data_IF_047693985872
#
_entry.id   IF_047693985872
#
_cell.length_a   1.000
_cell.length_b   1.000
_cell.length_c   1.000
_cell.angle_alpha   90.00
_cell.angle_beta   90.00
_cell.angle_gamma   90.00
#
_symmetry.space_group_name_H-M   'P 1'
#
loop_
_entity.id
_entity.type
_entity.pdbx_description
1 polymer ?
#
# COMPACT_ATOMS: atom_id res chain seq x y z
N UNK A 1 -27.26 -5.59 5.69
CA UNK A 1 -27.20 -5.17 4.31
C UNK A 1 -26.47 -3.81 4.58
N UNK A 2 -28.07 -2.68 5.04
CA UNK A 2 -27.38 -1.13 5.02
C UNK A 2 -25.95 -1.07 5.83
N UNK A 3 -26.06 -1.84 6.95
CA UNK A 3 -25.09 -0.98 7.61
C UNK A 3 -23.48 -1.75 7.16
N UNK A 4 -23.57 -2.93 6.37
CA UNK A 4 -22.39 -3.59 5.83
C UNK A 4 -22.15 -2.33 4.55
N UNK A 5 -23.21 -1.65 4.08
CA UNK A 5 -23.16 -1.06 2.43
C UNK A 5 -22.60 0.84 3.30
N UNK A 6 -22.98 0.55 4.26
CA UNK A 6 -22.01 2.20 5.27
C UNK A 6 -20.69 1.42 5.29
N UNK A 7 -20.20 0.60 5.98
CA UNK A 7 -18.27 0.08 6.71
C UNK A 7 -18.33 -0.27 5.33
N UNK A 8 -18.21 -0.96 4.48
CA UNK A 8 -17.48 -1.37 3.74
C UNK A 8 -17.46 -0.35 2.72
N UNK A 9 -18.14 0.84 2.27
CA UNK A 9 -17.79 2.03 1.38
C UNK A 9 -17.13 2.93 1.91
N UNK A 10 -17.48 3.45 3.41
CA UNK A 10 -16.43 3.98 4.35
C UNK A 10 -15.02 3.55 4.20
N UNK A 11 -14.73 2.36 4.47
CA UNK A 11 -13.38 1.60 4.13
C UNK A 11 -12.60 1.71 2.49
N UNK A 12 -13.31 1.29 1.40
CA UNK A 12 -12.56 0.84 0.42
C UNK A 12 -13.03 2.25 -0.45
N UNK A 13 -14.00 3.13 -0.24
CA UNK A 13 -14.46 3.78 -1.55
C UNK A 13 -13.86 5.26 -0.80
N UNK A 14 -12.74 5.80 -1.35
CA UNK A 14 -12.36 6.80 -0.40
C UNK A 14 -12.60 8.41 -1.15
N UNK A 15 -13.25 7.69 -2.74
CA UNK A 15 -13.65 9.18 -3.51
C UNK A 15 -14.92 10.03 -3.48
N UNK A 16 -15.25 9.35 -2.53
CA UNK A 16 -16.72 9.84 -2.45
C UNK A 16 -16.86 9.94 -0.85
N UNK A 17 -18.47 10.77 -0.31
CA UNK A 17 -18.37 11.21 0.76
C UNK A 17 -19.47 10.08 1.32
N UNK A 18 -19.87 10.05 2.29
CA UNK A 18 -21.27 9.41 2.90
C UNK A 18 -22.39 10.70 3.49
N UNK A 19 -23.55 10.47 2.96
CA UNK A 19 -24.65 8.82 2.81
C UNK A 19 -24.20 8.53 1.45
N UNK A 20 -24.17 9.28 -0.06
CA UNK A 20 -24.46 8.94 -0.93
C UNK A 20 -23.66 7.54 -2.00
N UNK A 21 -22.29 7.52 -1.42
CA UNK A 21 -21.32 6.28 -1.43
C UNK A 21 -22.41 5.30 -1.01
N UNK A 22 -22.75 4.75 -0.16
CA UNK A 22 -23.54 3.51 0.72
C UNK A 22 -24.83 3.78 0.03
N UNK A 23 -25.40 4.81 -0.64
CA UNK A 23 -26.71 4.64 -1.28
C UNK A 23 -26.46 4.02 -2.73
N UNK A 24 -25.55 4.89 -2.98
CA UNK A 24 -24.79 4.05 -4.41
C UNK A 24 -24.94 2.75 -4.83
N UNK A 25 -24.30 1.86 -3.65
CA UNK A 25 -23.85 0.52 -3.57
C UNK A 25 -25.12 -0.25 -3.55
N UNK A 26 -25.83 0.36 -2.63
CA UNK A 26 -27.18 -0.72 -2.44
C UNK A 26 -28.40 -0.60 -4.17
N UNK A 27 -28.03 0.70 -4.74
CA UNK A 27 -28.64 1.12 -5.88
C UNK A 27 -27.82 0.01 -6.74
N UNK A 28 -26.71 -0.09 -6.91
CA UNK A 28 -26.27 -1.03 -8.12
C UNK A 28 -26.14 -2.71 -7.42
N UNK A 29 -26.08 -2.87 -6.40
CA UNK A 29 -25.98 -4.23 -6.28
C UNK A 29 -27.71 -4.93 -6.48
N UNK A 30 -28.67 -3.50 -5.99
CA UNK A 30 -30.19 -4.07 -6.28
C UNK A 30 -30.39 -4.31 -7.99
N UNK A 31 -29.72 -3.56 -8.72
CA UNK A 31 -29.57 -3.30 -10.01
C UNK A 31 -29.25 -4.93 -10.41
N UNK A 32 -27.67 -5.30 -10.13
CA UNK A 32 -27.05 -6.20 -10.83
C UNK A 32 -27.69 -7.67 -10.34
N UNK A 33 -28.70 -7.85 -9.16
CA UNK A 33 -29.50 -8.75 -8.76
C UNK A 33 -30.53 -9.10 -9.53
N UNK A 34 -31.37 -8.09 -10.44
CA UNK A 34 -32.63 -7.69 -11.43
C UNK A 34 -32.18 -8.40 -12.52
N UNK A 35 -30.73 -7.49 -12.92
CA UNK A 35 -30.22 -8.15 -14.28
C UNK A 35 -29.66 -9.57 -14.71
N UNK A 36 -29.58 -9.74 -13.27
CA UNK A 36 -28.89 -11.41 -13.55
C UNK A 36 -30.08 -12.21 -13.28
N UNK A 37 -31.45 -12.01 -13.52
CA UNK A 37 -32.31 -12.74 -13.32
C UNK A 37 -33.03 -13.34 -12.23
N UNK A 38 -32.03 -12.60 -10.96
CA UNK A 38 -32.63 -12.98 -10.14
C UNK A 38 -34.01 -12.62 -8.87
N UNK A 39 -34.78 -13.53 -8.40
CA UNK A 39 -35.62 -12.67 -7.18
C UNK A 39 -34.99 -13.25 -5.74
N UNK A 40 -34.29 -12.59 -5.32
CA UNK A 40 -33.86 -13.04 -3.84
C UNK A 40 -33.32 -11.22 -3.27
N UNK A 41 -33.51 -11.73 -1.45
CA UNK A 41 -33.02 -10.90 -0.97
C UNK A 41 -32.05 -10.21 -1.01
N UNK A 42 -31.12 -9.17 -1.47
CA UNK A 42 -29.93 -8.52 -1.07
C UNK A 42 -28.93 -9.01 0.16
N UNK A 43 -27.71 -9.57 -0.28
CA UNK A 43 -26.99 -10.07 1.01
C UNK A 43 -25.62 -9.17 1.70
N UNK A 44 -25.01 -9.41 1.82
CA UNK A 44 -23.33 -8.55 1.78
C UNK A 44 -22.27 -9.09 0.95
N UNK A 45 -22.40 -9.79 0.38
CA UNK A 45 -21.99 -10.66 -0.61
C UNK A 45 -22.26 -9.16 -2.37
N UNK A 46 -23.34 -9.37 -2.36
CA UNK A 46 -23.78 -8.74 -3.68
C UNK A 46 -23.07 -7.24 -3.16
N UNK A 47 -23.14 -6.59 -2.14
CA UNK A 47 -22.36 -5.21 -1.95
C UNK A 47 -20.59 -5.54 -2.06
N UNK A 48 -20.08 -6.78 -1.77
CA UNK A 48 -18.85 -6.92 -1.80
C UNK A 48 -18.34 -6.83 -3.73
N UNK A 49 -18.88 -7.86 -4.30
CA UNK A 49 -19.06 -7.92 -5.59
C UNK A 49 -18.95 -6.50 -6.02
N UNK A 50 -19.97 -5.86 -5.53
CA UNK A 50 -20.01 -4.33 -6.91
C UNK A 50 -18.82 -3.38 -5.66
N UNK A 51 -17.86 -3.36 -4.72
CA UNK A 51 -17.42 -2.98 -4.48
C UNK A 51 -15.74 -3.33 -4.81
N UNK A 52 -16.25 -4.51 -5.30
CA UNK A 52 -14.88 -4.96 -6.00
C UNK A 52 -14.61 -5.01 -7.86
N UNK A 53 -15.94 -4.63 -8.13
CA UNK A 53 -15.97 -4.24 -9.93
C UNK A 53 -15.67 -2.39 -9.24
N UNK A 54 -15.79 -1.80 -8.92
CA UNK A 54 -15.89 -0.14 -8.80
C UNK A 54 -14.29 -0.23 -8.14
N UNK A 55 -13.53 -1.10 -7.30
CA UNK A 55 -11.98 -0.25 -6.72
C UNK A 55 -11.37 -1.36 -7.23
N UNK A 56 -11.57 -2.65 -8.04
CA UNK A 56 -10.65 -3.67 -8.58
C UNK A 56 -10.27 -4.45 -7.15
N UNK A 57 -10.81 -4.26 -5.96
CA UNK A 57 -10.45 -5.42 -4.74
C UNK A 57 -11.10 -6.19 -4.49
N UNK A 58 -10.67 -7.29 -4.36
CA UNK A 58 -11.11 -8.86 -4.23
C UNK A 58 -11.86 -9.13 -3.04
N UNK A 59 -13.13 -8.00 -2.71
CA UNK A 59 -13.73 -7.41 -0.95
C UNK A 59 -14.19 -8.81 -1.03
N UNK A 60 -14.94 -9.38 -1.79
CA UNK A 60 -15.66 -10.78 -1.42
C UNK A 60 -14.86 -11.67 -1.26
N UNK A 61 -13.59 -12.09 -1.27
CA UNK A 61 -12.29 -13.25 -1.14
C UNK A 61 -11.80 -12.72 0.53
N UNK A 62 -11.69 -11.36 0.96
CA UNK A 62 -10.78 -10.83 1.65
C UNK A 62 -12.17 -11.41 3.35
N UNK A 63 -12.79 -11.70 3.67
CA UNK A 63 -13.67 -11.88 5.10
C UNK A 63 -13.14 -13.27 5.04
N UNK A 64 -13.69 -14.69 3.89
CA UNK A 64 -13.95 -16.03 5.07
C UNK A 64 -13.12 -16.76 5.08
N UNK A 65 -11.71 -16.00 5.13
CA UNK A 65 -10.58 -17.11 5.26
C UNK A 65 -9.52 -16.09 5.96
N UNK A 66 -9.61 -14.78 6.04
CA UNK A 66 -8.95 -13.57 6.42
C UNK A 66 -7.73 -14.31 7.91
N UNK A 67 -8.62 -14.53 8.51
CA UNK A 67 -7.93 -15.18 9.86
C UNK A 67 -7.18 -15.94 9.63
N UNK A 68 -7.32 -17.34 9.30
CA UNK A 68 -6.92 -18.42 8.43
C UNK A 68 -5.47 -18.01 8.02
N UNK A 69 -5.49 -17.07 6.55
CA UNK A 69 -4.94 -16.56 6.01
C UNK A 69 -3.32 -15.79 6.49
N UNK A 70 -4.10 -15.35 7.98
CA UNK A 70 -3.19 -14.19 8.59
C UNK A 70 -2.52 -15.65 9.67
N UNK A 71 -2.92 -16.51 10.05
CA UNK A 71 -1.85 -17.20 10.87
C UNK A 71 -0.85 -17.73 9.73
N UNK A 72 -0.69 -17.92 8.81
CA UNK A 72 -0.09 -18.59 7.41
C UNK A 72 0.91 -17.56 6.86
N UNK A 73 0.38 -16.22 6.90
CA UNK A 73 1.37 -14.98 6.52
C UNK A 73 2.59 -15.61 5.76
N UNK A 74 3.50 -16.00 6.81
CA UNK A 74 4.71 -15.72 6.58
C UNK A 74 5.34 -17.15 5.63
N UNK A 75 4.89 -18.33 5.93
CA UNK A 75 4.68 -19.21 4.75
C UNK A 75 4.18 -18.88 3.05
N UNK A 76 3.15 -17.93 3.38
CA UNK A 76 2.67 -17.23 1.80
C UNK A 76 3.70 -16.43 1.57
N UNK A 77 4.49 -15.92 2.19
CA UNK A 77 5.87 -14.93 2.07
C UNK A 77 6.92 -15.75 1.33
N UNK A 78 7.08 -16.35 2.07
CA UNK A 78 8.13 -17.50 2.06
C UNK A 78 7.99 -18.00 0.86
N UNK A 79 6.93 -18.44 0.16
CA UNK A 79 6.83 -19.24 -1.01
C UNK A 79 7.58 -18.68 -2.11
N UNK A 80 6.95 -17.27 -1.69
CA UNK A 80 8.00 -16.22 -3.14
C UNK A 80 8.92 -16.24 -2.67
N UNK A 81 9.61 -15.87 -1.36
CA UNK A 81 11.19 -14.91 -1.02
C UNK A 81 11.79 -16.19 -0.58
N UNK A 82 12.59 -16.44 -0.77
CA UNK A 82 14.08 -17.22 -0.27
C UNK A 82 14.48 -16.54 0.86
N UNK A 83 14.99 -16.84 2.17
CA UNK A 83 15.36 -16.06 3.44
C UNK A 83 14.79 -15.06 3.56
N UNK A 84 15.27 -14.18 4.28
CA UNK A 84 14.90 -12.46 4.77
C UNK A 84 13.86 -12.85 5.45
N UNK A 85 14.16 -14.37 7.01
CA UNK A 85 12.92 -14.00 7.83
C UNK A 85 12.45 -13.61 8.55
N UNK A 86 13.85 -12.28 9.48
CA UNK A 86 13.34 -11.11 10.03
C UNK A 86 12.64 -10.07 9.12
N UNK A 87 13.16 -10.07 7.73
CA UNK A 87 12.30 -9.08 7.47
C UNK A 87 10.65 -9.42 7.15
N UNK A 88 10.35 -11.06 6.67
CA UNK A 88 9.33 -11.32 6.46
C UNK A 88 8.77 -11.76 7.75
N UNK A 89 9.44 -11.85 8.66
CA UNK A 89 8.36 -11.80 10.06
C UNK A 89 7.73 -10.33 10.30
N UNK A 90 8.95 -9.70 10.28
CA UNK A 90 8.36 -7.92 10.90
C UNK A 90 7.08 -7.28 9.68
N UNK A 91 7.05 -7.66 8.74
CA UNK A 91 6.11 -7.46 7.95
C UNK A 91 4.69 -7.77 8.16
N UNK A 92 4.95 -9.63 8.27
CA UNK A 92 3.72 -10.12 8.89
C UNK A 92 3.22 -9.69 10.12
N UNK A 93 3.92 -9.42 11.32
CA UNK A 93 3.26 -8.85 12.22
C UNK A 93 3.18 -7.31 12.60
N UNK A 94 3.55 -6.49 11.21
CA UNK A 94 2.85 -4.90 11.31
C UNK A 94 1.27 -5.61 10.63
N UNK A 95 1.46 -6.63 9.53
CA UNK A 95 -0.06 -6.69 8.88
C UNK A 95 -0.68 -6.77 9.51
N UNK A 96 -0.71 -8.26 10.83
CA UNK A 96 -1.62 -8.99 11.78
C UNK A 96 -2.08 -7.79 13.19
N UNK A 97 -1.01 -6.90 13.40
CA UNK A 97 -1.61 -5.54 14.05
C UNK A 97 -2.35 -4.59 13.25
N UNK A 98 -2.07 -4.61 11.96
CA UNK A 98 -3.54 -3.70 11.57
C UNK A 98 -4.71 -4.21 11.64
N UNK A 99 -4.46 -5.27 11.14
CA UNK A 99 -6.24 -6.16 11.17
C UNK A 99 -6.82 -6.26 11.97
N UNK A 100 -6.27 -6.88 13.47
CA UNK A 100 -6.56 -6.82 14.17
C UNK A 100 -6.98 -5.44 15.34
N UNK A 101 -6.77 -4.23 14.58
CA UNK A 101 -6.93 -2.94 14.82
C UNK A 101 -6.69 -2.39 16.14
N UNK A 102 -4.79 -3.06 16.15
CA UNK A 102 -4.28 -2.35 17.06
C UNK A 102 -3.27 -1.30 16.56
N UNK A 103 -3.13 -0.96 15.02
CA UNK A 103 -2.96 0.12 14.68
C UNK A 103 -3.37 1.53 14.67
N UNK A 104 -2.59 2.52 15.21
CA UNK A 104 -2.99 3.78 14.82
C UNK A 104 -4.08 4.16 13.33
N UNK A 105 -5.46 4.23 13.67
CA UNK A 105 -6.17 4.34 12.36
C UNK A 105 -5.85 5.56 11.59
N UNK A 106 -4.99 6.46 12.19
CA UNK A 106 -4.56 7.71 11.33
C UNK A 106 -3.20 7.52 10.48
N UNK A 107 -2.63 6.05 10.94
CA UNK A 107 -1.47 5.62 10.16
C UNK A 107 -1.09 4.65 8.83
N UNK A 108 -0.80 4.62 8.49
CA UNK A 108 0.24 3.48 7.04
C UNK A 108 -0.55 2.38 7.87
N UNK A 109 -0.65 0.65 6.73
CA UNK A 109 -0.85 -0.46 7.53
C UNK A 109 0.42 -0.95 8.04
N UNK A 110 1.82 0.04 7.60
CA UNK A 110 3.16 -0.41 7.86
C UNK A 110 3.70 0.73 7.14
N UNK A 111 5.30 1.11 8.07
CA UNK A 111 6.14 1.52 7.19
C UNK A 111 7.20 1.05 7.52
N UNK A 112 8.01 0.40 6.61
CA UNK A 112 9.60 -0.44 7.10
C UNK A 112 10.68 0.83 6.09
N UNK A 113 11.65 -0.03 6.47
CA UNK A 113 13.25 0.43 5.80
C UNK A 113 14.19 -0.60 5.98
N UNK A 114 14.28 -1.29 4.51
CA UNK A 114 15.12 -2.30 4.42
C UNK A 114 16.51 -1.81 4.18
N UNK A 115 17.32 -2.74 4.68
CA UNK A 115 18.30 -2.24 4.44
C UNK A 115 19.59 -3.32 4.01
N UNK A 116 20.30 -3.03 2.98
CA UNK A 116 21.03 -4.40 2.39
C UNK A 116 21.28 -4.36 0.67
N UNK A 117 22.31 -5.25 0.52
CA UNK A 117 22.82 -5.05 -1.10
C UNK A 117 21.56 -5.11 -1.63
N UNK A 118 22.19 -4.84 -3.25
CA UNK A 118 20.61 -5.25 -4.47
C UNK A 118 21.01 -6.49 -4.77
N UNK A 119 19.57 -6.92 -5.27
CA UNK A 119 19.66 -8.53 -5.14
C UNK A 119 18.79 -9.17 -4.03
N UNK A 120 19.43 -8.87 -2.96
CA UNK A 120 18.67 -9.60 -1.98
C UNK A 120 17.29 -9.74 -1.73
N UNK A 121 16.06 -9.95 -2.65
CA UNK A 121 14.87 -9.95 -2.78
C UNK A 121 13.79 -8.82 -2.57
N UNK A 122 14.50 -7.58 -2.28
CA UNK A 122 13.35 -6.28 -1.41
C UNK A 122 12.24 -6.41 -2.03
N UNK A 123 12.79 -6.11 -3.45
CA UNK A 123 11.31 -5.85 -4.55
C UNK A 123 10.36 -6.95 -4.29
N UNK A 124 10.98 -8.26 -4.80
CA UNK A 124 10.37 -9.48 -4.51
C UNK A 124 9.33 -9.68 -3.11
N UNK A 125 9.78 -9.30 -1.94
CA UNK A 125 9.05 -9.42 -0.68
C UNK A 125 8.13 -7.80 -1.17
N UNK A 126 7.98 -7.00 -1.46
CA UNK A 126 7.43 -5.95 -1.91
C UNK A 126 6.20 -6.30 -2.34
N UNK A 127 6.06 -6.83 -3.97
CA UNK A 127 5.48 -8.03 -4.65
C UNK A 127 4.53 -9.49 -4.23
N UNK A 128 5.20 -10.12 -3.36
CA UNK A 128 4.72 -11.29 -2.13
C UNK A 128 3.70 -10.25 -1.30
N UNK A 129 4.04 -9.60 -0.82
CA UNK A 129 3.24 -8.78 0.49
C UNK A 129 1.98 -8.01 -0.25
N UNK A 130 2.09 -7.38 -1.48
CA UNK A 130 0.68 -6.73 -2.49
C UNK A 130 -0.06 -7.72 -2.84
N UNK A 131 0.82 -9.10 -3.42
CA UNK A 131 0.13 -10.40 -3.79
C UNK A 131 -1.13 -10.99 -2.41
N UNK A 132 -0.34 -11.18 -1.39
CA UNK A 132 -0.91 -11.44 0.00
C UNK A 132 -1.97 -10.18 0.35
N UNK A 133 -1.76 -9.05 0.24
CA UNK A 133 -2.55 -7.97 0.86
C UNK A 133 -3.91 -7.56 0.17
N UNK A 134 -3.50 -7.62 -1.36
CA UNK A 134 -4.60 -7.31 -2.27
C UNK A 134 -4.81 -7.99 -3.21
N UNK A 135 -4.28 -9.05 -2.75
CA UNK A 135 -4.77 -10.74 -4.22
C UNK A 135 -3.52 -9.97 -5.62
N UNK A 136 -3.67 -9.19 -5.62
CA UNK A 136 -2.41 -8.71 -6.68
C UNK A 136 -0.98 -7.86 -6.76
N UNK A 137 -0.19 -8.93 -7.88
CA UNK A 137 1.15 -8.14 -7.66
C UNK A 137 1.51 -6.53 -7.92
N UNK A 138 0.21 -6.35 -8.94
CA UNK A 138 0.13 -5.10 -9.24
C UNK A 138 -0.53 -4.24 -8.75
N UNK A 139 -0.80 -4.33 -7.46
CA UNK A 139 -1.37 -3.63 -6.54
C UNK A 139 0.12 -3.00 -6.04
N UNK A 140 1.22 -2.28 -6.82
CA UNK A 140 2.47 -1.67 -6.03
C UNK A 140 2.76 -0.65 -7.06
N UNK A 141 2.98 -0.02 -6.08
CA UNK A 141 3.84 2.06 -6.65
C UNK A 141 5.29 1.68 -6.57
N UNK A 142 5.75 1.69 -7.87
CA UNK A 142 7.45 1.59 -6.98
C UNK A 142 8.04 3.28 -7.87
N UNK A 143 8.39 3.69 -6.76
CA UNK A 143 9.27 5.21 -6.84
C UNK A 143 10.74 4.84 -6.93
N UNK A 144 11.35 5.17 -8.09
CA UNK A 144 13.00 4.74 -8.03
C UNK A 144 13.19 6.46 -7.43
N UNK A 145 13.87 6.62 -6.39
CA UNK A 145 14.72 7.61 -5.93
C UNK A 145 16.03 8.17 -6.86
N UNK A 146 16.52 7.69 -7.06
CA UNK A 146 17.53 8.29 -7.88
C UNK A 146 16.97 9.07 -8.88
N UNK A 147 15.76 9.39 -9.11
CA UNK A 147 14.77 10.62 -9.90
C UNK A 147 14.66 11.86 -9.24
N UNK A 148 14.49 11.54 -8.07
CA UNK A 148 14.64 12.86 -7.12
C UNK A 148 15.42 13.54 -6.01
N UNK A 149 16.78 13.44 -7.20
CA UNK A 149 18.21 14.28 -6.39
C UNK A 149 18.36 15.55 -6.31
N UNK A 150 17.00 16.12 -6.92
CA UNK A 150 16.96 17.40 -7.44
C UNK A 150 15.80 18.35 -6.69
N UNK A 151 15.93 19.38 -6.16
CA UNK A 151 15.19 19.74 -4.95
C UNK A 151 13.60 20.03 -6.30
N UNK A 152 13.81 20.50 -7.44
CA UNK A 152 12.96 20.64 -8.45
C UNK A 152 12.39 19.50 -8.90
N UNK A 153 12.73 18.24 -8.81
CA UNK A 153 12.14 17.01 -9.28
C UNK A 153 10.91 16.64 -7.86
N UNK A 154 11.29 17.02 -6.76
CA UNK A 154 10.08 16.90 -6.16
C UNK A 154 8.78 17.26 -5.67
N UNK A 155 9.10 18.14 -6.71
CA UNK A 155 7.68 18.53 -6.89
C UNK A 155 6.94 17.86 -8.26
N UNK A 156 7.84 16.68 -8.99
CA UNK A 156 7.06 16.19 -10.02
C UNK A 156 6.66 14.74 -8.85
N UNK A 157 7.02 14.68 -7.95
CA UNK A 157 6.72 13.67 -6.87
C UNK A 157 5.69 13.67 -6.15
N UNK A 158 4.85 14.99 -5.95
CA UNK A 158 3.95 15.37 -5.11
C UNK A 158 3.11 16.33 -5.76
N UNK A 159 3.32 17.10 -6.81
CA UNK A 159 2.73 18.14 -7.70
C UNK A 159 2.97 19.13 -7.28
N UNK A 160 2.92 20.02 -8.85
CA UNK A 160 3.67 21.10 -8.47
C UNK A 160 2.39 22.36 -7.90
N UNK A 161 2.81 23.18 -7.31
CA UNK A 161 1.76 24.36 -6.77
C UNK A 161 1.36 24.88 -8.03
N UNK A 162 0.54 25.63 -7.75
CA UNK A 162 -0.33 26.63 -8.89
C UNK A 162 0.90 27.81 -9.78
N UNK A 163 0.30 27.89 -10.72
CA UNK A 163 1.62 28.48 -11.88
C UNK A 163 2.70 28.07 -12.20
N UNK A 164 3.15 26.96 -11.82
CA UNK A 164 4.17 26.28 -12.17
C UNK A 164 4.11 24.94 -13.27
N UNK A 165 5.14 24.46 -13.94
CA UNK A 165 4.75 23.52 -15.05
C UNK A 165 4.78 22.33 -14.33
N UNK A 166 3.36 21.74 -14.95
CA UNK A 166 3.25 20.59 -14.54
C UNK A 166 2.08 20.36 -13.49
N UNK A 167 1.56 21.58 -13.05
CA UNK A 167 0.60 21.46 -12.09
C UNK A 167 -0.64 20.65 -12.55
N UNK A 168 -1.40 20.90 -13.58
CA UNK A 168 -2.02 20.00 -13.98
C UNK A 168 -2.57 18.09 -13.83
N UNK A 169 -1.00 17.72 -14.44
CA UNK A 169 -0.67 16.40 -14.29
C UNK A 169 -0.54 15.88 -12.88
N UNK A 170 -0.66 16.87 -12.08
CA UNK A 170 -0.71 16.18 -10.33
C UNK A 170 0.80 15.68 -9.97
N UNK A 171 0.86 14.84 -9.07
CA UNK A 171 1.94 14.49 -8.51
C UNK A 171 2.13 12.83 -8.83
N UNK A 172 3.88 12.47 -9.01
CA UNK A 172 3.48 10.68 -9.77
C UNK A 172 3.32 9.90 -8.37
N UNK A 173 3.69 10.27 -7.43
CA UNK A 173 3.25 9.55 -5.96
C UNK A 173 1.62 9.64 -5.70
N UNK A 174 1.15 10.56 -5.30
CA UNK A 174 -0.14 11.36 -5.13
C UNK A 174 -1.13 10.88 -5.68
N UNK A 175 -0.95 11.28 -7.34
CA UNK A 175 -1.71 10.37 -8.53
C UNK A 175 -1.83 8.85 -8.47
N UNK A 176 -0.75 8.23 -8.21
CA UNK A 176 -0.58 6.69 -8.11
C UNK A 176 -1.65 6.26 -6.91
N UNK A 177 -1.31 6.77 -5.94
CA UNK A 177 -1.94 5.81 -4.34
C UNK A 177 -3.36 6.52 -4.89
N UNK A 178 -3.84 7.64 -5.02
CA UNK A 178 -5.30 7.65 -5.96
C UNK A 178 -5.75 6.56 -6.36
N UNK A 179 -5.37 6.43 -7.36
CA UNK A 179 -5.78 5.70 -8.48
C UNK A 179 -5.65 4.21 -8.00
N UNK A 180 -4.75 3.64 -6.64
CA UNK A 180 -4.56 2.55 -6.48
C UNK A 180 -4.14 2.48 -4.75
N UNK A 181 -5.32 3.41 -3.92
CA UNK A 181 -5.32 3.27 -2.48
C UNK A 181 -4.75 2.96 -1.78
N UNK A 182 -4.89 1.35 -2.54
CA UNK A 182 -4.67 -0.20 -1.76
C UNK A 182 -3.46 -0.88 -2.35
N UNK A 183 -2.48 -0.45 -1.60
CA UNK A 183 -0.91 -0.24 -2.63
C UNK A 183 0.17 -0.79 -1.47
N UNK A 184 1.10 -1.33 -1.97
CA UNK A 184 2.58 -1.61 -1.23
C UNK A 184 2.95 -0.18 -1.75
N UNK A 185 3.47 0.95 -1.54
CA UNK A 185 4.79 2.10 -1.72
C UNK A 185 6.03 1.31 -1.72
N UNK A 186 6.64 1.09 -2.91
CA UNK A 186 8.15 1.27 -2.40
C UNK A 186 9.07 2.35 -3.35
N UNK A 187 9.69 3.13 -1.96
CA UNK A 187 10.86 3.53 -2.25
C UNK A 187 12.40 3.03 -2.34
N UNK A 188 12.62 2.97 -3.81
CA UNK A 188 13.96 2.63 -3.74
C UNK A 188 15.27 3.27 -3.56
N UNK A 189 15.84 3.29 -3.29
CA UNK A 189 17.02 3.51 -2.96
C UNK A 189 17.02 5.36 -2.19
N UNK A 190 16.27 4.66 -1.05
CA UNK A 190 15.99 6.26 -0.42
C UNK A 190 17.24 7.35 0.32
N UNK A 191 18.07 6.56 0.19
CA UNK A 191 19.57 7.86 0.32
C UNK A 191 19.92 8.46 -1.17
N UNK A 192 19.34 7.99 -2.02
CA UNK A 192 19.53 9.31 -3.03
C UNK A 192 18.58 10.26 -3.37
N UNK A 193 17.22 10.17 -2.20
CA UNK A 193 16.66 11.58 -2.47
C UNK A 193 17.15 12.70 -1.97
N UNK A 194 16.39 13.97 -2.84
CA UNK A 194 16.78 15.47 -1.84
C UNK A 194 15.99 15.52 -0.25
N UNK A 195 16.75 15.83 0.86
CA UNK A 195 16.32 16.14 2.04
C UNK A 195 14.31 16.45 1.95
N UNK A 196 13.96 17.09 1.04
CA UNK A 196 12.57 17.67 1.37
C UNK A 196 11.70 16.52 0.90
N UNK A 197 12.46 15.47 0.42
CA UNK A 197 11.40 14.25 0.03
C UNK A 197 10.88 13.45 1.81
N UNK A 198 12.03 13.77 2.49
CA UNK A 198 11.79 13.05 3.55
C UNK A 198 11.22 13.99 4.45
N UNK A 199 11.06 14.89 4.07
CA UNK A 199 10.17 16.16 5.42
C UNK A 199 8.80 15.75 4.90
N UNK A 200 8.55 15.43 3.60
CA UNK A 200 7.18 15.64 2.88
C UNK A 200 6.46 14.42 3.62
N UNK A 201 7.68 13.11 3.45
CA UNK A 201 7.20 11.49 3.57
C UNK A 201 6.65 11.62 5.38
N UNK A 202 7.33 12.51 6.38
CA UNK A 202 6.70 12.59 7.37
C UNK A 202 5.50 12.67 7.84
N UNK A 203 5.57 13.56 6.79
CA UNK A 203 3.55 13.78 7.16
C UNK A 203 3.35 12.60 7.10
N UNK A 204 3.49 11.59 5.45
CA UNK A 204 2.27 10.50 5.23
C UNK A 204 2.96 9.73 6.47
N UNK A 205 3.67 9.57 6.61
CA UNK A 205 4.30 8.47 7.56
C UNK A 205 3.13 8.59 9.41
N UNK A 206 3.08 10.04 9.65
CA UNK A 206 2.38 10.46 10.71
C UNK A 206 0.90 10.24 10.74
N UNK A 207 1.14 11.24 10.06
CA UNK A 207 -0.86 11.51 9.80
C UNK A 207 -1.38 10.46 8.59
N UNK A 208 -0.56 9.44 7.70
CA UNK A 208 -1.34 8.44 6.67
C UNK A 208 -1.75 9.67 6.09
N UNK A 209 -1.77 10.78 5.46
CA UNK A 209 -2.26 12.21 4.32
C UNK A 209 -1.07 12.85 4.37
N UNK A 210 -1.04 13.06 2.89
CA UNK A 210 -0.74 14.12 2.36
C UNK A 210 -1.78 15.39 1.90
N UNK A 211 -1.64 16.18 1.55
CA UNK A 211 -1.66 17.04 0.71
C UNK A 211 -1.16 17.73 -0.82
N UNK A 212 -1.54 17.08 -1.95
CA UNK A 212 -0.56 17.60 -3.61
C UNK A 212 -0.55 18.93 -3.20
N UNK A 213 0.17 19.48 -4.49
CA UNK A 213 0.13 20.87 -5.14
C UNK A 213 -1.41 21.06 -5.70
N UNK A 214 -2.04 20.34 -5.71
CA UNK A 214 -3.22 21.23 -6.23
C UNK A 214 -4.50 21.19 -5.10
N UNK A 215 -3.74 21.34 -3.94
CA UNK A 215 -4.79 21.31 -2.41
C UNK A 215 -5.47 19.78 -2.58
N UNK A 216 -5.81 18.96 -2.86
CA UNK A 216 -6.06 17.70 -2.68
C UNK A 216 -5.51 16.69 -1.60
N UNK A 217 -6.22 15.99 -0.63
CA UNK A 217 -5.92 15.64 0.58
C UNK A 217 -5.74 14.12 -0.19
N UNK A 218 -4.60 13.31 0.13
CA UNK A 218 -4.48 11.75 -0.41
C UNK A 218 -4.30 11.57 0.69
N UNK A 219 -5.33 9.97 0.77
CA UNK A 219 -5.15 9.25 1.86
C UNK A 219 -4.14 8.22 1.51
N UNK A 220 -3.11 7.61 2.32
CA UNK A 220 -1.90 6.51 3.03
C UNK A 220 -2.55 5.48 3.40
N UNK A 221 -3.53 5.86 4.35
CA UNK A 221 -3.94 4.31 5.75
C UNK A 221 -3.91 3.11 5.04
N UNK A 222 -4.46 3.19 4.04
CA UNK A 222 -4.71 1.31 3.16
C UNK A 222 -3.45 1.49 2.53
N UNK A 223 -2.27 1.90 2.88
CA UNK A 223 -1.37 1.54 1.96
C UNK A 223 -0.01 0.91 3.11
N UNK A 224 0.57 0.18 2.21
CA UNK A 224 2.09 -0.15 3.27
C UNK A 224 3.12 0.53 2.16
N UNK A 225 3.91 1.09 3.34
CA UNK A 225 5.29 1.82 3.01
C UNK A 225 6.76 1.10 3.09
N UNK A 226 7.53 1.09 2.20
CA UNK A 226 8.16 0.09 1.99
C UNK A 226 10.06 1.24 1.42
N UNK A 227 10.94 1.71 2.15
CA UNK A 227 11.88 2.40 1.25
C UNK A 227 12.81 1.40 1.73
N UNK A 228 13.90 1.36 0.60
CA UNK A 228 14.91 0.48 0.55
C UNK A 228 15.98 1.29 0.38
N UNK A 229 17.12 1.14 0.83
CA UNK A 229 18.49 1.39 1.09
C UNK A 229 19.73 0.46 1.08
N UNK A 230 20.70 1.09 0.22
CA UNK A 230 21.49 0.55 0.11
C UNK A 230 23.06 0.75 1.10
N UNK A 231 22.58 1.89 2.03
CA UNK A 231 23.78 2.19 2.99
C UNK A 231 24.19 1.07 3.79
N UNK A 232 25.17 1.23 4.10
CA UNK A 232 25.87 0.10 4.68
C UNK A 232 26.57 -0.78 3.82
N UNK A 233 26.22 -0.92 2.38
CA UNK A 233 26.99 -2.19 1.84
C UNK A 233 28.08 -2.07 1.73
N UNK A 234 29.07 -1.42 1.68
CA UNK A 234 30.61 -1.10 1.69
C UNK A 234 31.21 -1.88 3.21
N UNK A 235 30.13 -1.01 4.38
CA UNK A 235 30.67 -2.06 5.56
C UNK A 235 30.39 -3.22 5.59
N UNK A 236 29.21 -3.80 5.28
CA UNK A 236 29.23 -5.79 4.91
C UNK A 236 29.98 -5.76 4.06
N UNK A 237 30.42 -5.30 3.26
CA UNK A 237 31.47 -6.32 2.09
C UNK A 237 32.72 -6.20 2.28
N UNK A 238 33.51 -5.06 3.32
CA UNK A 238 34.47 -5.10 4.22
C UNK A 238 34.51 -5.90 4.64
N UNK A 239 33.52 -6.28 6.11
CA UNK A 239 33.64 -6.97 6.83
C UNK A 239 33.21 -8.65 6.45
N UNK A 240 32.61 -8.73 5.74
CA UNK A 240 32.17 -10.16 4.99
C UNK A 240 33.53 -10.81 4.29
N UNK A 241 34.39 -9.87 3.49
CA UNK A 241 35.58 -10.35 3.23
C UNK A 241 36.45 -11.15 4.03
N UNK A 242 36.25 -11.31 5.21
CA UNK A 242 37.02 -12.15 6.23
C UNK A 242 36.25 -13.34 6.77
N UNK A 243 35.01 -13.17 6.25
CA UNK A 243 33.96 -14.31 6.90
C UNK A 243 33.77 -15.35 5.62
N UNK A 244 33.70 -16.63 6.33
CA UNK A 244 32.84 -18.02 5.28
C UNK A 244 31.30 -17.97 5.99
N UNK A 245 30.88 -16.96 5.35
CA UNK A 245 29.31 -17.66 5.77
C UNK A 245 28.97 -15.92 5.78
N UNK A 246 27.65 -15.60 5.92
CA UNK A 246 26.79 -14.37 6.43
C UNK A 246 25.85 -15.23 7.39
N UNK A 247 25.80 -14.74 8.64
CA UNK A 247 24.72 -15.82 9.79
C UNK A 247 23.51 -14.45 9.81
N UNK A 248 22.81 -15.09 9.86
CA UNK A 248 21.50 -14.26 10.71
C UNK A 248 21.88 -13.23 11.82
N UNK A 249 22.94 -13.04 12.36
CA UNK A 249 23.64 -11.77 13.39
C UNK A 249 23.87 -10.85 12.69
N UNK A 250 24.92 -10.89 11.83
CA UNK A 250 25.40 -10.09 11.09
C UNK A 250 24.12 -9.03 9.83
#
# INVERSE_FOLDING_TARGET
>A
VCKAAVELSARYITNRKLPDKAFDLLDEAAANIRIDGESRPMTTGDIRRVITDWTGIPVAEMDADETERMKHIEEELHASVVGQDKAVKAVADAIRRSRLGFSDSGRPIGSFLFLGTTGTGKTELCKAVAKFLFHDADMMVRIDMSEYQQEHSVQRLFGAPPGYVGYEQGGQLTEAVRRKPFSVVLFDEIEKAHPKVFETLLQVLDDGRMTDGQGKVINFKNTLIVMTSNMGQQYILQNLCGRTGITDED
#
